data_IF_723004561202
#
_entry.id   IF_723004561202
#
_cell.length_a   1.000
_cell.length_b   1.000
_cell.length_c   1.000
_cell.angle_alpha   90.00
_cell.angle_beta   90.00
_cell.angle_gamma   90.00
#
_symmetry.space_group_name_H-M   'P 1'
#
loop_
_entity.id
_entity.type
_entity.pdbx_description
1 polymer ?
#
# COMPACT_ATOMS: atom_id res chain seq x y z
N UNK A 1 1.45 -13.94 -7.90
CA UNK A 1 0.13 -13.59 -7.00
C UNK A 1 -0.16 -14.90 -6.89
N UNK A 2 -0.18 -16.10 -7.41
CA UNK A 2 -1.18 -17.12 -6.95
C UNK A 2 -1.09 -17.40 -5.30
N UNK A 3 0.43 -17.64 -4.73
CA UNK A 3 0.53 -17.98 -3.25
C UNK A 3 -0.63 -17.16 -2.58
N UNK A 4 -0.12 -15.47 -2.76
CA UNK A 4 -0.95 -14.90 -2.08
C UNK A 4 -2.16 -15.25 -2.65
N UNK A 5 -2.93 -15.02 -3.74
CA UNK A 5 -4.47 -15.30 -3.77
C UNK A 5 -4.90 -16.74 -3.15
N UNK A 6 -4.30 -17.72 -3.34
CA UNK A 6 -4.80 -18.92 -2.66
C UNK A 6 -5.16 -18.80 -0.98
N UNK A 7 -3.69 -18.01 -0.59
CA UNK A 7 -4.21 -17.50 0.89
C UNK A 7 -5.19 -16.53 0.93
N UNK A 8 -5.32 -15.53 0.23
CA UNK A 8 -6.12 -14.46 0.77
C UNK A 8 -7.68 -15.09 0.62
N UNK A 9 -7.93 -16.10 -0.51
CA UNK A 9 -9.54 -16.97 -0.78
C UNK A 9 -9.50 -18.01 0.56
N UNK A 10 -8.52 -18.59 1.23
CA UNK A 10 -8.57 -19.50 2.68
C UNK A 10 -8.69 -18.91 3.55
N UNK A 11 -8.45 -17.53 3.80
CA UNK A 11 -8.42 -16.96 4.88
C UNK A 11 -9.65 -15.59 4.94
N UNK A 12 -10.06 -15.77 3.76
CA UNK A 12 -10.94 -14.63 3.68
C UNK A 12 -10.75 -13.26 3.32
N UNK A 13 -9.70 -12.96 2.94
CA UNK A 13 -8.90 -11.22 3.32
C UNK A 13 -8.36 -11.03 1.79
N UNK A 14 -8.33 -9.57 1.79
CA UNK A 14 -8.42 -9.01 0.38
C UNK A 14 -6.19 -9.23 0.56
N UNK A 15 -6.01 -9.32 -1.06
CA UNK A 15 -4.40 -9.01 -0.83
C UNK A 15 -3.95 -7.54 -0.77
N UNK A 16 -2.92 -6.68 -0.04
CA UNK A 16 -2.03 -6.10 -0.25
C UNK A 16 -1.18 -5.87 -1.09
N UNK A 17 -0.89 -5.76 -2.16
CA UNK A 17 0.15 -5.87 -2.88
C UNK A 17 1.41 -4.72 -2.63
N UNK A 18 2.73 -4.52 -2.04
CA UNK A 18 3.70 -3.48 -1.90
C UNK A 18 4.54 -3.32 -2.75
N UNK A 19 4.87 -2.85 -3.74
CA UNK A 19 5.90 -2.87 -4.47
C UNK A 19 7.08 -1.51 -3.95
N UNK A 20 8.44 -2.53 -3.28
CA UNK A 20 9.46 -1.70 -2.87
C UNK A 20 10.60 -2.30 -3.64
N UNK A 21 11.87 -1.52 -3.00
CA UNK A 21 13.42 -1.94 -3.29
C UNK A 21 13.98 -1.68 -2.11
N UNK A 22 15.04 -2.02 -2.33
CA UNK A 22 15.90 -2.18 -0.59
C UNK A 22 16.80 -0.87 -0.25
N UNK A 23 16.63 0.03 -1.35
CA UNK A 23 17.11 1.42 -1.26
C UNK A 23 16.14 2.25 -0.86
N UNK A 24 14.96 2.06 -0.92
CA UNK A 24 13.66 2.90 -0.10
C UNK A 24 13.09 2.96 0.92
N UNK A 25 13.67 4.16 1.38
CA UNK A 25 13.41 4.39 2.98
C UNK A 25 12.07 5.18 2.91
N UNK A 26 11.15 4.79 2.28
CA UNK A 26 9.72 5.33 2.04
C UNK A 26 8.70 3.92 2.52
N UNK A 27 9.67 3.19 1.68
CA UNK A 27 8.67 1.93 1.85
C UNK A 27 9.13 0.86 3.60
N UNK A 28 10.51 1.04 4.11
CA UNK A 28 10.56 0.97 5.16
C UNK A 28 9.83 1.50 6.25
N UNK A 29 9.32 2.92 6.14
CA UNK A 29 8.28 3.55 6.69
C UNK A 29 7.06 2.87 6.63
N UNK A 30 6.67 2.33 4.94
CA UNK A 30 5.29 2.03 5.26
C UNK A 30 5.09 0.60 6.17
N UNK A 31 6.08 -0.14 5.75
CA UNK A 31 6.48 -1.81 6.88
C UNK A 31 6.61 -1.26 7.77
N UNK A 32 6.71 -0.60 8.52
CA UNK A 32 6.93 0.18 9.92
C UNK A 32 6.24 0.65 10.23
N UNK A 33 5.46 1.23 9.72
CA UNK A 33 3.92 1.73 10.28
C UNK A 33 3.08 0.53 10.53
N UNK A 34 2.94 -0.16 9.18
CA UNK A 34 1.96 -1.54 9.42
C UNK A 34 2.29 -2.49 10.49
N UNK A 35 3.54 -2.93 10.99
CA UNK A 35 3.94 -4.00 11.48
C UNK A 35 4.34 -2.88 13.17
N UNK A 36 3.48 -1.88 12.89
CA UNK A 36 3.51 -1.02 14.56
C UNK A 36 2.32 -1.51 15.22
N UNK A 37 2.43 -2.04 16.85
CA UNK A 37 1.86 -2.90 17.74
C UNK A 37 0.28 -1.62 17.87
N UNK A 38 0.41 -0.75 17.59
CA UNK A 38 -1.11 -0.07 17.71
C UNK A 38 -1.69 -0.17 16.50
N UNK A 39 -1.71 -1.35 15.46
CA UNK A 39 -2.26 -1.02 14.11
C UNK A 39 -2.24 -2.57 13.88
N UNK A 40 -1.27 -3.57 13.60
CA UNK A 40 -0.68 -4.55 13.31
C UNK A 40 -1.72 -5.41 12.93
N UNK A 41 -2.38 -5.75 14.43
CA UNK A 41 -3.19 -6.50 14.44
C UNK A 41 -4.60 -6.27 13.18
N UNK A 42 -4.83 -4.99 12.90
CA UNK A 42 -6.11 -4.53 11.91
C UNK A 42 -5.69 -5.60 10.61
N UNK A 43 -4.24 -4.94 10.24
CA UNK A 43 -3.85 -5.44 8.94
C UNK A 43 -3.43 -6.73 9.01
N UNK A 44 -3.32 -7.20 9.84
CA UNK A 44 -3.17 -9.48 10.08
C UNK A 44 -4.26 -9.67 9.69
N UNK A 45 -5.71 -9.43 10.53
CA UNK A 45 -6.62 -9.57 10.45
C UNK A 45 -7.11 -9.27 8.94
N UNK A 46 -7.27 -8.20 8.26
CA UNK A 46 -7.80 -7.81 6.78
C UNK A 46 -7.06 -8.20 5.70
N UNK A 47 -5.87 -8.21 5.61
CA UNK A 47 -5.21 -8.28 4.70
C UNK A 47 -3.84 -9.41 4.63
N UNK A 48 -3.89 -9.85 3.53
CA UNK A 48 -2.66 -10.75 3.14
C UNK A 48 -1.35 -9.92 2.55
N UNK A 49 -0.57 -8.93 3.21
CA UNK A 49 0.30 -8.28 2.53
C UNK A 49 1.42 -9.43 1.84
N UNK A 50 2.05 -8.46 0.33
CA UNK A 50 2.63 -9.20 -0.27
C UNK A 50 3.92 -8.47 -0.82
N UNK A 51 5.12 -7.97 -0.49
CA UNK A 51 5.62 -7.67 -0.91
C UNK A 51 6.33 -8.17 -2.48
N UNK A 52 6.49 -7.07 -3.73
CA UNK A 52 6.98 -7.37 -4.71
C UNK A 52 8.25 -6.43 -4.78
N UNK A 53 9.44 -6.99 -4.97
CA UNK A 53 10.66 -6.10 -4.97
C UNK A 53 11.01 -5.85 -6.71
N UNK A 54 10.78 -4.53 -6.94
CA UNK A 54 11.38 -3.82 -8.32
C UNK A 54 12.30 -2.54 -7.89
N UNK A 55 12.53 -1.92 -9.24
CA UNK A 55 13.42 -0.80 -9.39
C UNK A 55 14.96 -0.79 -8.70
N UNK A 56 15.14 -2.12 -8.38
CA UNK A 56 16.85 -2.64 -7.94
C UNK A 56 17.66 -1.79 -8.97
N UNK A 57 18.89 -2.03 -8.65
CA UNK A 57 19.88 -1.63 -9.34
C UNK A 57 21.66 -2.40 -8.62
N UNK A 58 22.42 -2.34 -9.38
CA UNK A 58 23.62 -3.38 -9.42
C UNK A 58 23.30 -4.90 -9.46
N UNK A 59 23.97 -5.39 -8.46
CA UNK A 59 23.37 -6.16 -7.92
C UNK A 59 22.53 -6.74 -7.68
N UNK A 60 21.63 -6.08 -7.12
CA UNK A 60 19.98 -6.51 -6.32
C UNK A 60 19.36 -6.46 -7.77
N UNK A 61 19.68 -6.24 -9.00
CA UNK A 61 18.79 -6.50 -9.78
C UNK A 61 17.74 -8.22 -9.75
N UNK A 62 18.87 -8.91 -9.48
CA UNK A 62 18.79 -10.38 -9.67
C UNK A 62 17.55 -10.42 -8.50
N UNK A 63 17.38 -9.76 -7.51
CA UNK A 63 16.27 -9.20 -6.12
C UNK A 63 15.08 -9.25 -6.74
N UNK A 64 15.00 -8.63 -7.71
CA UNK A 64 13.53 -8.22 -8.10
C UNK A 64 12.25 -9.40 -8.61
N UNK A 65 10.90 -8.95 -8.33
CA UNK A 65 10.56 -10.35 -8.49
C UNK A 65 9.74 -10.59 -9.99
N UNK A 66 10.19 -11.73 -10.31
CA UNK A 66 9.79 -12.03 -12.33
C UNK A 66 8.03 -11.42 -12.64
N UNK A 67 7.55 -10.26 -13.11
CA UNK A 67 6.84 -9.95 -13.54
C UNK A 67 6.42 -9.00 -13.10
N UNK A 68 7.25 -8.29 -11.77
CA UNK A 68 6.96 -7.47 -10.92
C UNK A 68 6.65 -5.94 -11.59
N UNK A 69 7.71 -5.45 -11.55
CA UNK A 69 7.64 -4.56 -13.11
C UNK A 69 6.82 -4.20 -13.80
N UNK A 70 6.72 -5.48 -14.36
CA UNK A 70 4.77 -4.97 -15.70
C UNK A 70 4.10 -4.55 -14.71
N UNK A 71 4.23 -5.99 -13.68
CA UNK A 71 2.22 -5.80 -13.09
C UNK A 71 2.69 -3.84 -12.64
N UNK A 72 3.62 -3.32 -12.07
CA UNK A 72 3.50 -1.97 -11.82
C UNK A 72 3.22 -1.44 -12.70
N UNK A 73 3.13 -1.52 -14.29
CA UNK A 73 3.22 -0.73 -15.15
C UNK A 73 1.57 -0.48 -15.44
N UNK A 74 1.75 -1.78 -15.27
CA UNK A 74 0.17 -2.26 -16.02
C UNK A 74 -1.18 -1.43 -15.57
N UNK A 75 -0.42 -1.29 -13.60
CA UNK A 75 -0.77 -0.66 -13.19
C UNK A 75 -1.17 0.93 -12.54
N UNK A 76 -0.57 1.74 -13.75
CA UNK A 76 -0.08 3.25 -13.58
C UNK A 76 0.64 2.98 -12.95
N UNK A 77 1.73 2.62 -11.86
CA UNK A 77 2.61 2.96 -11.22
C UNK A 77 4.19 3.03 -11.91
N UNK A 78 4.19 2.34 -13.17
CA UNK A 78 5.74 2.08 -13.45
C UNK A 78 6.28 3.93 -13.56
N UNK A 79 6.09 5.02 -13.66
CA UNK A 79 6.06 6.34 -14.08
C UNK A 79 5.95 6.89 -12.34
N UNK A 80 5.73 6.23 -11.42
CA UNK A 80 5.64 6.60 -9.84
C UNK A 80 6.71 6.33 -9.15
N UNK A 81 6.58 6.95 -7.99
CA UNK A 81 7.62 6.73 -7.07
C UNK A 81 7.00 5.54 -6.45
N UNK A 82 8.21 4.80 -5.11
CA UNK A 82 7.96 3.90 -4.34
C UNK A 82 7.56 4.23 -2.90
N UNK A 83 6.98 3.59 -1.87
CA UNK A 83 6.38 2.30 -2.53
C UNK A 83 5.03 2.56 -3.03
N UNK A 84 4.48 1.83 -4.07
CA UNK A 84 3.21 1.53 -4.29
C UNK A 84 2.32 0.66 -4.05
N UNK A 85 1.05 0.95 -4.02
CA UNK A 85 0.30 -0.35 -3.77
C UNK A 85 -0.75 -0.56 -4.68
N UNK A 86 -1.31 -1.48 -4.21
CA UNK A 86 -2.57 -2.01 -4.67
C UNK A 86 -3.52 -3.07 -3.64
N UNK A 87 -4.57 -3.29 -3.84
CA UNK A 87 -5.42 -3.86 -3.08
C UNK A 87 -6.15 -4.98 -3.88
N UNK A 88 -6.09 -6.54 -3.65
CA UNK A 88 -7.21 -7.24 -4.42
C UNK A 88 -8.28 -7.41 -3.47
N UNK A 89 -9.06 -8.30 -3.95
CA UNK A 89 -9.84 -9.24 -3.65
C UNK A 89 -9.57 -10.47 -3.79
N UNK A 90 -10.22 -11.31 -2.76
CA UNK A 90 -9.47 -12.93 -2.67
C UNK A 90 -9.41 -13.37 -4.48
N UNK A 91 -10.79 -13.08 -4.82
CA UNK A 91 -10.74 -13.56 -6.01
C UNK A 91 -9.44 -12.86 -7.22
N UNK A 92 -9.09 -11.53 -6.66
CA UNK A 92 -8.54 -11.12 -8.24
C UNK A 92 -8.65 -9.99 -8.77
N UNK A 93 -10.14 -9.48 -8.06
CA UNK A 93 -9.91 -8.17 -8.41
C UNK A 93 -9.69 -7.38 -7.99
N UNK A 94 -9.39 -5.94 -8.69
CA UNK A 94 -8.89 -4.71 -8.08
C UNK A 94 -9.68 -3.86 -7.38
N UNK A 95 -9.21 -3.90 -6.37
CA UNK A 95 -10.50 -3.07 -5.42
C UNK A 95 -9.93 -1.26 -5.23
N UNK A 96 -8.04 -1.35 -4.98
CA UNK A 96 -8.10 0.37 -4.83
C UNK A 96 -6.23 -0.23 -5.18
N UNK A 97 -5.79 1.46 -5.83
CA UNK A 97 -4.27 1.21 -5.95
C UNK A 97 -3.65 2.52 -5.09
N UNK A 98 -2.63 2.61 -5.33
CA UNK A 98 -1.96 4.05 -4.56
C UNK A 98 -2.10 5.92 -4.71
N UNK A 99 -2.92 5.52 -6.00
CA UNK A 99 -3.20 6.88 -6.63
C UNK A 99 -4.55 7.77 -5.65
N UNK A 100 -4.64 8.63 -5.51
CA UNK A 100 -5.85 9.47 -5.42
C UNK A 100 -6.98 9.56 -6.50
N UNK A 101 -7.91 9.60 -6.47
CA UNK A 101 -9.01 9.31 -7.31
C UNK A 101 -10.15 10.47 -6.87
N UNK A 102 -10.41 11.42 -7.80
CA UNK A 102 -11.28 12.50 -7.79
C UNK A 102 -11.85 12.64 -9.04
N UNK A 103 -12.93 13.05 -8.85
CA UNK A 103 -14.35 13.61 -9.81
C UNK A 103 -14.05 14.61 -9.89
N UNK A 104 -13.78 15.38 -9.33
CA UNK A 104 -13.26 17.01 -9.39
C UNK A 104 -12.09 17.10 -10.41
N UNK A 105 -11.45 17.46 -11.50
CA UNK A 105 -11.37 18.04 -12.70
C UNK A 105 -9.96 19.00 -12.05
N UNK A 106 -10.20 19.81 -11.41
CA UNK A 106 -9.50 20.51 -10.66
C UNK A 106 -8.30 20.40 -9.36
N UNK A 107 -9.02 18.97 -9.21
CA UNK A 107 -7.71 18.39 -8.12
C UNK A 107 -6.78 18.07 -8.78
N UNK A 108 -5.83 18.87 -8.16
CA UNK A 108 -4.21 18.48 -8.23
C UNK A 108 -3.66 17.26 -7.90
N UNK A 109 -4.06 16.88 -7.33
CA UNK A 109 -3.75 15.19 -6.28
C UNK A 109 -4.13 14.15 -7.41
N UNK A 110 -5.54 14.79 -7.98
CA UNK A 110 -6.05 13.53 -8.53
C UNK A 110 -4.64 12.89 -9.29
N UNK A 111 -4.97 11.04 -9.42
CA UNK A 111 -3.83 9.93 -9.80
C UNK A 111 -2.70 10.30 -9.29
N UNK A 112 -2.33 10.97 -8.37
CA UNK A 112 -0.84 11.32 -7.80
C UNK A 112 -0.70 9.61 -6.92
N UNK A 113 0.61 9.62 -7.43
CA UNK A 113 1.42 8.20 -6.15
C UNK A 113 1.00 9.18 -4.58
N UNK A 114 0.53 8.60 -3.55
CA UNK A 114 0.40 8.84 -2.39
C UNK A 114 1.36 8.23 -1.73
N UNK A 115 2.01 7.16 -2.28
CA UNK A 115 3.25 5.81 -1.84
C UNK A 115 2.82 5.79 -0.60
N UNK A 116 3.73 6.13 0.70
CA UNK A 116 3.75 6.05 2.35
C UNK A 116 3.07 6.86 3.25
N UNK A 117 1.62 6.75 3.19
CA UNK A 117 0.81 7.88 3.65
C UNK A 117 1.42 8.71 5.02
N UNK A 118 1.49 10.21 4.46
CA UNK A 118 2.43 10.77 6.07
C UNK A 118 1.52 12.42 6.02
N UNK A 119 0.80 13.13 5.38
CA UNK A 119 0.50 13.98 5.01
C UNK A 119 -1.07 13.94 5.59
N UNK A 120 -1.69 15.21 6.37
CA UNK A 120 -3.48 14.64 6.97
C UNK A 120 -4.05 14.01 5.52
N UNK A 121 -3.97 14.68 4.57
CA UNK A 121 -4.82 14.55 3.46
C UNK A 121 -4.82 13.12 2.80
N UNK A 122 -3.37 12.62 2.57
CA UNK A 122 -3.06 11.11 2.87
C UNK A 122 -3.60 10.04 3.03
N UNK A 123 -2.86 10.28 4.67
CA UNK A 123 -3.73 9.50 5.70
C UNK A 123 -5.38 9.20 5.66
N UNK A 124 -5.38 10.74 5.81
CA UNK A 124 -7.63 10.61 5.93
C UNK A 124 -8.05 9.60 4.41
N UNK A 125 -7.24 9.96 2.79
CA UNK A 125 -7.56 9.07 1.68
C UNK A 125 -7.43 7.62 2.30
N UNK A 126 -6.25 7.44 2.54
CA UNK A 126 -5.56 5.76 2.81
C UNK A 126 -6.78 5.40 4.24
N UNK A 127 -7.37 5.66 4.89
CA UNK A 127 -7.98 5.64 5.85
C UNK A 127 -9.22 5.21 5.21
N UNK A 128 -9.74 6.07 4.09
CA UNK A 128 -10.99 5.62 3.38
C UNK A 128 -11.20 4.17 2.33
N UNK A 129 -9.57 4.50 1.79
CA UNK A 129 -9.39 3.08 0.95
C UNK A 129 -9.58 1.67 2.00
N UNK A 130 -8.92 1.82 3.72
CA UNK A 130 -8.99 0.99 3.86
C UNK A 130 -10.29 0.38 4.87
N UNK A 131 -11.07 1.46 4.55
CA UNK A 131 -12.89 1.37 4.98
C UNK A 131 -13.29 0.57 3.89
N UNK A 132 -13.17 0.78 2.92
CA UNK A 132 -14.02 0.36 1.11
C UNK A 132 -13.67 -0.85 1.35
N UNK A 133 -12.67 -1.27 2.01
CA UNK A 133 -11.43 -2.55 1.30
C UNK A 133 -11.31 -3.79 2.43
N UNK A 134 -11.99 -3.55 3.83
CA UNK A 134 -11.85 -4.15 4.76
C UNK A 134 -12.86 -4.01 5.59
N UNK A 135 -13.22 -4.69 6.65
CA UNK A 135 -13.88 -4.31 7.79
C UNK A 135 -13.24 -3.64 9.01
N UNK A 136 -12.80 -2.14 9.26
CA UNK A 136 -12.52 -1.44 9.98
C UNK A 136 -13.25 -0.60 11.23
N UNK A 137 -12.90 -1.07 12.27
CA UNK A 137 -13.56 -0.18 13.25
C UNK A 137 -13.19 1.46 13.49
N UNK A 138 -13.71 2.61 14.46
CA UNK A 138 -12.85 3.62 14.41
C UNK A 138 -12.00 4.08 15.32
N UNK A 139 -11.74 2.65 16.44
CA UNK A 139 -11.06 2.75 17.04
C UNK A 139 -9.53 2.39 16.15
N UNK A 140 -9.75 0.92 15.29
CA UNK A 140 -8.69 0.72 14.21
C UNK A 140 -8.03 2.37 13.20
N UNK A 141 -9.49 2.62 12.96
CA UNK A 141 -8.98 3.84 11.91
C UNK A 141 -8.24 4.80 12.63
N UNK A 142 -8.52 5.05 14.06
CA UNK A 142 -8.01 6.01 14.89
C UNK A 142 -6.24 5.79 14.93
N UNK A 143 -6.23 4.97 15.48
CA UNK A 143 -4.70 4.12 15.17
C UNK A 143 -3.71 3.86 14.38
N UNK A 144 -4.34 3.52 13.17
CA UNK A 144 -3.45 4.14 12.32
C UNK A 144 -3.34 5.38 11.08
N UNK A 145 -4.46 6.23 11.29
CA UNK A 145 -4.32 6.90 11.51
C UNK A 145 -3.65 8.26 12.38
N UNK A 146 -2.97 8.16 13.30
CA UNK A 146 -2.64 8.31 14.22
C UNK A 146 -0.53 7.90 14.47
N UNK A 147 -0.50 6.01 13.42
CA UNK A 147 0.83 5.66 13.06
C UNK A 147 1.27 6.22 11.82
N UNK A 148 0.76 7.04 10.71
CA UNK A 148 0.60 6.81 9.89
C UNK A 148 1.13 8.59 9.53
N UNK A 149 0.60 9.45 10.81
CA UNK A 149 0.88 10.73 10.59
C UNK A 149 2.46 10.69 11.22
N UNK A 150 2.67 10.03 11.65
CA UNK A 150 4.15 9.97 12.46
C UNK A 150 5.50 9.54 11.24
N UNK A 151 4.93 9.44 10.24
CA UNK A 151 6.05 9.49 9.11
C UNK A 151 6.05 10.62 8.31
N UNK A 152 5.08 11.92 8.62
CA UNK A 152 5.57 13.24 8.32
C UNK A 152 6.91 14.06 8.67
N UNK A 153 7.61 14.06 7.76
CA UNK A 153 9.04 14.73 8.26
C UNK A 153 9.24 15.62 8.77
N UNK A 154 7.92 16.82 9.14
CA UNK A 154 7.91 18.34 9.24
C UNK A 154 7.61 18.21 10.46
N UNK A 155 7.25 16.94 11.24
CA UNK A 155 7.09 17.17 12.47
C UNK A 155 8.54 16.56 13.70
N UNK A 156 9.59 16.47 13.24
CA UNK A 156 10.83 16.91 14.00
C UNK A 156 10.70 17.63 15.20
#
# INVERSE_FOLDING_TARGET
MTAAKAKAASEHKNVLIIFHASWCGWCKKMDASIEDPSCKAYFDKNYVIQHLTVMENGANVSLENPGAQKMLEDYGGGQSGIPYWLIFSPDGKLLADSKFHSDDPEDKANNQNMGCPAQPAEVDYFIQVLKKTSTMSNSEAAAVKARFLKNNPTKS
#
